data_IF_084319587891
#
_entry.id   IF_084319587891
#
_cell.length_a   1.000
_cell.length_b   1.000
_cell.length_c   1.000
_cell.angle_alpha   90.00
_cell.angle_beta   90.00
_cell.angle_gamma   90.00
#
_symmetry.space_group_name_H-M   'P 1'
#
loop_
_entity.id
_entity.type
_entity.pdbx_description
1 polymer ?
#
# COMPACT_ATOMS: atom_id res chain seq x y z
N UNK A 1 -5.95 21.71 1.41
CA UNK A 1 -6.56 21.65 2.29
C UNK A 1 -5.94 19.55 2.23
N UNK A 2 -5.65 19.22 3.66
CA UNK A 2 -4.91 18.14 3.66
C UNK A 2 -6.61 17.32 4.11
N UNK A 3 -6.58 15.92 3.46
CA UNK A 3 -7.67 15.26 3.32
C UNK A 3 -6.62 14.08 3.85
N UNK A 4 -7.41 13.99 5.30
CA UNK A 4 -7.05 13.12 6.20
C UNK A 4 -7.85 11.57 5.94
N UNK A 5 -7.07 10.73 5.79
CA UNK A 5 -7.64 9.33 5.41
C UNK A 5 -7.49 8.32 6.44
N UNK A 6 -8.85 8.14 7.31
CA UNK A 6 -8.77 7.21 8.24
C UNK A 6 -8.64 5.75 8.19
N UNK A 7 -8.25 5.40 9.02
CA UNK A 7 -7.68 3.48 9.14
C UNK A 7 -8.36 2.85 8.03
N UNK A 8 -9.57 2.88 8.42
CA UNK A 8 -10.58 2.20 7.42
C UNK A 8 -10.70 2.48 6.23
N UNK A 9 -10.77 3.75 5.75
CA UNK A 9 -10.44 3.81 4.09
C UNK A 9 -9.45 3.00 3.48
N UNK A 10 -8.07 3.26 4.62
CA UNK A 10 -6.91 2.35 4.13
C UNK A 10 -6.56 0.81 3.96
N UNK A 11 -7.82 0.36 4.29
CA UNK A 11 -7.38 -0.95 4.26
C UNK A 11 -9.04 -1.49 3.88
N UNK A 12 -8.76 -3.24 3.07
CA UNK A 12 -9.42 -3.88 2.60
C UNK A 12 -10.51 -4.37 3.98
N UNK A 13 -12.04 -4.24 3.84
CA UNK A 13 -13.23 -4.42 4.69
C UNK A 13 -12.70 -6.16 4.79
N UNK A 14 -12.51 -7.22 4.06
CA UNK A 14 -12.29 -8.43 4.33
C UNK A 14 -11.37 -8.93 4.84
N UNK A 15 -9.68 -8.30 4.24
CA UNK A 15 -8.68 -9.27 4.82
C UNK A 15 -7.72 -8.07 5.59
N UNK A 16 -8.53 -7.01 6.27
CA UNK A 16 -7.53 -5.56 6.45
C UNK A 16 -6.02 -5.11 6.20
N UNK A 17 -5.98 -5.83 5.21
CA UNK A 17 -4.65 -5.52 5.18
C UNK A 17 -5.01 -4.31 4.19
N UNK A 18 -3.36 -3.44 4.19
CA UNK A 18 -3.54 -1.95 3.42
C UNK A 18 -3.60 -2.04 2.45
N UNK A 19 -4.18 -0.94 1.50
CA UNK A 19 -3.97 -0.84 0.08
C UNK A 19 -3.01 -0.38 -0.68
N UNK A 20 -2.79 -1.15 -1.60
CA UNK A 20 -1.59 -0.85 -2.73
C UNK A 20 -2.25 0.89 -3.16
N UNK A 21 -0.72 1.39 -3.58
CA UNK A 21 -1.32 2.81 -3.82
C UNK A 21 0.01 3.14 -5.62
N UNK A 22 0.44 1.71 -5.96
CA UNK A 22 1.19 1.73 -6.87
C UNK A 22 0.29 1.13 -8.12
N UNK A 23 -0.41 1.64 -8.64
CA UNK A 23 -1.29 0.79 -9.86
C UNK A 23 -0.07 0.61 -10.92
N UNK A 24 0.61 1.08 -11.43
CA UNK A 24 1.35 0.79 -12.78
C UNK A 24 2.56 -0.10 -12.49
N UNK A 25 2.59 -0.85 -11.28
CA UNK A 25 3.26 -2.32 -10.52
C UNK A 25 2.56 -3.39 -11.28
N UNK A 26 3.33 -4.29 -12.46
CA UNK A 26 3.31 -5.19 -12.58
C UNK A 26 3.63 -6.58 -11.66
N UNK A 27 3.61 -6.04 -10.53
CA UNK A 27 3.83 -7.42 -9.90
C UNK A 27 2.39 -7.72 -9.00
N UNK A 28 2.52 -9.39 -9.75
CA UNK A 28 0.66 -9.77 -9.32
C UNK A 28 0.60 -9.54 -7.52
N UNK A 29 1.49 -9.65 -6.76
CA UNK A 29 1.24 -9.54 -5.17
C UNK A 29 0.95 -8.07 -4.78
N UNK A 30 1.46 -7.06 -5.50
CA UNK A 30 1.41 -5.89 -5.10
C UNK A 30 -0.39 -5.46 -5.74
N UNK A 31 -0.26 -5.62 -6.92
CA UNK A 31 -1.45 -5.76 -7.93
C UNK A 31 -2.65 -5.85 -7.07
N UNK A 32 -2.60 -7.70 -6.05
CA UNK A 32 -3.78 -8.38 -5.57
C UNK A 32 -4.32 -7.24 -4.22
N UNK A 33 -3.20 -6.66 -4.02
CA UNK A 33 -3.08 -5.54 -2.89
C UNK A 33 -4.19 -3.92 -3.28
N UNK A 34 -4.72 -3.91 -4.45
CA UNK A 34 -4.86 -2.77 -5.08
C UNK A 34 -6.33 -2.54 -4.97
N UNK A 35 -7.04 -1.43 -4.24
CA UNK A 35 -8.21 -1.36 -4.44
C UNK A 35 -9.39 -1.18 -5.48
N UNK A 36 -10.14 -1.78 -5.62
CA UNK A 36 -11.49 -2.04 -6.30
C UNK A 36 -12.43 -1.63 -6.67
N UNK A 37 -12.78 -0.72 -7.20
CA UNK A 37 -14.35 -0.16 -6.89
C UNK A 37 -15.44 -0.90 -7.45
N UNK A 38 -16.82 -1.04 -6.74
CA UNK A 38 -17.62 -1.22 -7.34
C UNK A 38 -18.53 -0.96 -8.65
N UNK A 39 -18.62 -1.80 -9.61
CA UNK A 39 -19.43 -1.38 -10.87
C UNK A 39 -20.82 -0.91 -10.66
N UNK A 40 -21.38 -1.07 -9.46
CA UNK A 40 -22.87 -0.96 -9.47
C UNK A 40 -22.70 0.55 -8.85
N UNK A 41 -23.16 1.10 -9.13
CA UNK A 41 -24.17 2.68 -8.76
C UNK A 41 -24.75 2.88 -7.35
N UNK A 42 -25.01 1.34 -6.64
CA UNK A 42 -25.75 1.49 -5.62
C UNK A 42 -24.54 0.66 -4.10
N UNK A 43 -23.69 0.46 -4.51
CA UNK A 43 -22.59 -0.20 -4.20
C UNK A 43 -21.46 1.10 -3.95
N UNK A 44 -21.28 1.46 -2.79
CA UNK A 44 -19.87 2.15 -2.70
C UNK A 44 -18.50 1.79 -2.07
N UNK A 45 -18.62 0.48 -1.65
CA UNK A 45 -17.85 -0.63 -1.44
C UNK A 45 -16.51 -0.83 -2.09
N UNK A 46 -15.70 -0.86 -1.51
CA UNK A 46 -14.33 -1.07 -2.37
C UNK A 46 -13.42 -2.29 -1.30
N UNK A 47 -13.13 -3.21 -2.44
CA UNK A 47 -12.07 -4.10 -1.56
C UNK A 47 -10.48 -4.50 -2.10
N UNK A 48 -9.64 -5.01 -1.86
CA UNK A 48 -8.75 -5.42 -2.66
C UNK A 48 -8.64 -6.60 -3.67
N UNK A 49 -8.30 -6.15 -4.98
CA UNK A 49 -8.41 -6.90 -5.87
C UNK A 49 -8.31 -8.76 -5.75
N UNK A 50 -7.40 -9.24 -4.70
CA UNK A 50 -7.08 -10.13 -4.19
C UNK A 50 -8.15 -10.82 -3.69
N UNK A 51 -9.10 -9.96 -2.94
CA UNK A 51 -10.07 -10.80 -1.91
C UNK A 51 -10.91 -11.08 -3.08
N UNK A 52 -11.35 -9.95 -4.29
CA UNK A 52 -12.30 -10.45 -5.28
C UNK A 52 -11.90 -11.44 -6.08
N UNK A 53 -10.87 -12.10 -6.36
CA UNK A 53 -10.30 -12.92 -6.81
C UNK A 53 -10.98 -14.01 -6.04
N UNK A 54 -10.56 -14.29 -4.81
CA UNK A 54 -10.71 -15.48 -3.45
C UNK A 54 -11.93 -15.48 -3.86
N UNK A 55 -12.76 -14.50 -3.52
CA UNK A 55 -14.46 -15.00 -3.77
C UNK A 55 -15.13 -15.35 -5.06
N UNK A 56 -14.32 -15.31 -6.37
CA UNK A 56 -14.07 -15.49 -7.74
C UNK A 56 -14.17 -16.87 -7.52
N UNK A 57 -13.02 -17.95 -6.99
CA UNK A 57 -12.60 -18.77 -7.25
C UNK A 57 -13.92 -19.94 -6.02
N UNK A 58 -14.36 -18.97 -4.92
CA UNK A 58 -15.13 -19.77 -3.63
C UNK A 58 -16.69 -19.84 -4.48
N UNK A 59 -17.27 -18.77 -5.24
CA UNK A 59 -18.33 -18.66 -6.04
C UNK A 59 -18.22 -19.85 -6.97
N UNK A 60 -16.92 -20.16 -7.75
CA UNK A 60 -17.16 -21.32 -8.89
C UNK A 60 -16.83 -22.71 -8.26
N UNK A 61 -16.69 -22.54 -7.14
CA UNK A 61 -16.62 -23.72 -6.48
C UNK A 61 -17.85 -24.48 -6.15
N UNK A 62 -18.71 -23.41 -5.83
CA UNK A 62 -20.26 -24.07 -5.49
C UNK A 62 -20.88 -23.81 -6.86
N UNK A 63 -20.44 -23.91 -8.27
CA UNK A 63 -20.82 -23.44 -9.19
C UNK A 63 -20.30 -24.52 -9.94
N UNK A 64 -20.06 -25.90 -9.53
CA UNK A 64 -19.58 -26.55 -10.14
C UNK A 64 -18.27 -26.87 -10.83
N UNK A 65 -16.88 -25.53 -10.86
CA UNK A 65 -15.99 -24.96 -11.43
C UNK A 65 -16.38 -23.82 -12.65
N UNK A 66 -17.56 -23.24 -12.58
CA UNK A 66 -18.28 -22.64 -13.39
C UNK A 66 -17.68 -21.28 -12.88
N UNK A 67 -16.96 -20.47 -13.42
CA UNK A 67 -16.37 -19.02 -12.70
C UNK A 67 -17.37 -18.12 -13.36
N UNK A 68 -17.91 -17.33 -11.91
CA UNK A 68 -19.28 -15.92 -12.56
C UNK A 68 -18.33 -14.67 -13.63
N UNK A 69 -18.47 -14.00 -14.07
CA UNK A 69 -18.21 -13.21 -14.51
C UNK A 69 -18.58 -11.80 -13.94
N UNK A 70 -19.81 -12.04 -13.06
CA UNK A 70 -19.79 -11.05 -11.84
C UNK A 70 -19.48 -11.64 -10.68
N UNK A 71 -19.51 -11.01 -9.84
CA UNK A 71 -19.49 -11.41 -7.84
C UNK A 71 -20.49 -9.96 -7.53
N UNK A 72 -21.32 -10.56 -6.17
CA UNK A 72 -22.27 -9.99 -5.41
C UNK A 72 -21.42 -9.21 -4.61
N UNK A 73 -21.36 -7.99 -3.96
CA UNK A 73 -20.65 -7.30 -3.02
C UNK A 73 -20.84 -7.95 -1.91
N UNK A 74 -19.42 -8.21 -1.23
CA UNK A 74 -19.14 -8.79 -0.12
C UNK A 74 -20.13 -8.32 0.93
N UNK A 75 -20.46 -7.57 1.05
CA UNK A 75 -20.82 -6.05 2.27
C UNK A 75 -22.48 -6.29 2.26
N UNK A 76 -22.70 -5.35 0.84
CA UNK A 76 -23.82 -5.04 0.47
C UNK A 76 -25.04 -6.20 -0.52
N UNK A 77 -24.08 -7.17 -0.44
CA UNK A 77 -25.30 -7.89 -1.52
C UNK A 77 -25.39 -7.81 -2.87
N UNK A 78 -25.18 -6.68 -3.30
CA UNK A 78 -25.71 -5.93 -4.84
C UNK A 78 -25.03 -6.85 -5.73
N UNK A 79 -25.52 -7.46 -6.93
CA UNK A 79 -24.87 -8.52 -8.00
C UNK A 79 -24.13 -8.54 -8.90
N UNK A 80 -24.11 -7.14 -9.16
CA UNK A 80 -23.11 -7.05 -10.41
C UNK A 80 -22.06 -5.87 -9.60
N UNK A 81 -21.44 -6.22 -8.71
CA UNK A 81 -20.95 -5.19 -7.87
C UNK A 81 -19.35 -5.68 -8.97
N UNK A 82 -18.84 -6.35 -8.58
CA UNK A 82 -17.53 -6.79 -9.03
C UNK A 82 -17.18 -7.68 -10.72
N UNK A 83 -16.74 -7.43 -11.28
CA UNK A 83 -16.32 -8.04 -12.36
C UNK A 83 -14.17 -8.37 -12.69
N UNK A 84 -13.97 -9.23 -12.07
CA UNK A 84 -13.08 -9.65 -11.88
C UNK A 84 -11.68 -9.58 -12.93
N UNK A 85 -12.46 -9.96 -14.38
CA UNK A 85 -11.42 -9.56 -15.85
C UNK A 85 -11.21 -8.40 -15.65
N UNK A 86 -12.06 -7.54 -15.64
CA UNK A 86 -12.17 -5.77 -15.72
C UNK A 86 -12.13 -5.27 -14.85
N UNK A 87 -11.23 -5.54 -13.62
CA UNK A 87 -11.37 -4.57 -12.37
C UNK A 87 -10.94 -3.09 -12.62
N UNK A 88 -12.42 -2.37 -11.92
CA UNK A 88 -12.27 -0.91 -11.91
C UNK A 88 -11.21 -0.57 -10.58
N UNK A 89 -10.23 -0.08 -10.99
CA UNK A 89 -9.39 0.39 -9.70
C UNK A 89 -10.20 1.77 -9.01
N UNK A 90 -10.17 2.15 -7.64
CA UNK A 90 -10.05 3.16 -6.99
C UNK A 90 -9.42 4.63 -7.57
N UNK A 91 -9.11 5.07 -8.43
CA UNK A 91 -8.13 6.22 -9.18
C UNK A 91 -8.16 7.42 -7.88
N UNK A 92 -9.02 7.47 -6.57
CA UNK A 92 -9.18 8.96 -6.23
C UNK A 92 -7.99 8.48 -4.92
N UNK A 93 -8.54 7.01 -4.49
CA UNK A 93 -7.79 6.17 -3.64
C UNK A 93 -6.31 6.52 -3.42
N UNK A 94 -6.49 5.52 -4.65
CA UNK A 94 -4.93 5.72 -5.25
C UNK A 94 -4.05 6.53 -4.92
N UNK A 95 -4.60 7.86 -5.17
CA UNK A 95 -3.47 9.17 -5.80
C UNK A 95 -3.37 9.39 -4.35
N UNK A 96 -4.89 9.60 -3.27
CA UNK A 96 -4.67 9.59 -1.68
C UNK A 96 -3.73 9.25 -0.78
N UNK A 97 -3.83 8.16 -1.36
CA UNK A 97 -2.84 6.77 -0.58
C UNK A 97 -1.03 7.40 -0.87
N UNK A 98 -0.91 7.32 -1.92
CA UNK A 98 0.28 8.01 -2.76
C UNK A 98 0.65 9.03 -2.30
N UNK A 99 -0.29 10.38 -2.06
CA UNK A 99 0.19 11.31 -1.74
C UNK A 99 0.46 11.37 -0.01
N UNK A 100 -0.06 10.71 0.92
CA UNK A 100 -0.29 10.13 2.21
C UNK A 100 1.23 9.56 2.81
N UNK A 101 1.66 8.42 1.89
CA UNK A 101 2.83 7.96 1.87
C UNK A 101 3.67 8.58 1.61
N UNK A 102 4.34 9.65 0.76
CA UNK A 102 5.36 10.39 0.89
C UNK A 102 5.43 11.37 1.64
N UNK A 103 4.12 11.94 2.34
CA UNK A 103 4.24 12.88 3.13
C UNK A 103 4.78 11.99 4.47
N UNK A 104 4.56 10.88 5.15
CA UNK A 104 4.92 10.04 6.07
C UNK A 104 6.18 10.01 5.34
N UNK A 105 6.84 9.12 4.48
CA UNK A 105 8.46 9.16 3.95
C UNK A 105 8.84 10.52 4.08
N UNK A 106 8.58 11.75 4.30
CA UNK A 106 8.98 13.42 4.22
C UNK A 106 8.96 13.62 5.59
N UNK A 107 8.57 13.46 6.73
CA UNK A 107 8.31 13.21 8.16
C UNK A 107 9.43 12.56 8.63
N UNK A 108 9.30 11.30 8.46
CA UNK A 108 10.29 10.17 8.96
C UNK A 108 11.73 11.28 8.33
N UNK A 109 12.18 11.25 7.06
CA UNK A 109 13.18 12.26 6.64
C UNK A 109 13.74 13.48 7.37
N UNK A 110 12.58 13.67 8.05
CA UNK A 110 13.20 15.38 8.88
C UNK A 110 13.38 15.29 10.18
N UNK A 111 13.27 14.25 10.94
CA UNK A 111 12.97 13.54 12.13
C UNK A 111 14.51 13.41 12.44
N UNK A 112 15.25 12.19 11.34
CA UNK A 112 16.56 11.95 11.17
C UNK A 112 17.17 12.99 11.25
N UNK A 113 17.15 14.66 10.28
CA UNK A 113 18.11 14.99 9.95
C UNK A 113 18.38 16.14 11.58
N UNK A 114 17.00 16.16 12.27
CA UNK A 114 17.38 16.94 13.30
C UNK A 114 17.73 16.11 14.31
N UNK A 115 18.17 14.83 14.29
CA UNK A 115 18.88 14.12 15.53
C UNK A 115 19.99 14.14 14.89
N UNK A 116 20.17 14.09 13.60
CA UNK A 116 21.99 14.24 13.33
C UNK A 116 22.59 15.56 13.69
N UNK A 117 21.93 16.53 13.33
CA UNK A 117 22.05 18.03 13.79
C UNK A 117 22.18 17.96 15.30
N UNK A 118 21.41 17.75 15.83
CA UNK A 118 21.69 17.44 17.75
C UNK A 118 22.63 16.72 17.98
N UNK A 119 23.03 15.40 17.53
CA UNK A 119 24.24 14.79 17.70
C UNK A 119 25.46 15.74 17.42
N UNK A 120 25.29 16.12 16.43
CA UNK A 120 26.87 17.04 15.94
C UNK A 120 27.06 18.32 16.62
N UNK A 121 26.23 18.72 17.50
CA UNK A 121 26.24 19.56 18.14
C UNK A 121 26.77 19.35 19.64
N UNK A 122 26.02 18.43 20.03
CA UNK A 122 27.01 17.54 21.12
C UNK A 122 27.99 17.50 21.20
N UNK A 123 28.66 16.85 20.13
CA UNK A 123 30.23 16.52 19.84
C UNK A 123 30.61 17.58 19.47
N UNK A 124 30.75 18.67 18.74
CA UNK A 124 31.36 19.91 18.89
C UNK A 124 31.58 20.85 20.15
N UNK A 125 30.18 20.62 21.41
CA UNK A 125 30.29 21.22 22.68
C UNK A 125 31.90 20.62 23.37
N UNK A 126 31.31 19.46 23.21
CA UNK A 126 32.27 18.33 23.93
C UNK A 126 34.15 18.46 23.85
N UNK A 127 34.49 19.12 22.39
CA UNK A 127 35.71 19.30 22.19
C UNK A 127 35.72 20.80 22.45
N UNK A 128 34.99 21.53 22.63
CA UNK A 128 35.14 23.27 23.24
C UNK A 128 35.81 23.00 24.53
N UNK A 129 35.00 22.44 25.40
CA UNK A 129 35.54 22.12 26.85
C UNK A 129 36.80 21.88 26.77
N UNK A 130 37.71 21.13 26.22
CA UNK A 130 38.76 20.79 25.95
C UNK A 130 40.10 21.40 25.67
N UNK A 131 39.61 22.11 24.58
CA UNK A 131 40.41 23.41 24.55
C UNK A 131 40.44 24.48 25.18
N UNK A 132 39.62 25.14 26.20
CA UNK A 132 40.26 25.70 26.68
C UNK A 132 40.87 26.00 28.40
N UNK A 133 40.57 24.65 28.89
CA UNK A 133 41.89 24.16 29.73
C UNK A 133 42.73 24.46 29.31
N UNK A 134 43.63 24.69 28.46
CA UNK A 134 45.05 24.37 27.67
C UNK A 134 45.64 26.26 27.51
N UNK A 135 44.86 27.40 27.71
CA UNK A 135 45.12 28.65 27.30
C UNK A 135 44.84 30.10 28.60
N UNK A 136 45.54 29.73 29.76
CA UNK A 136 45.87 30.70 30.62
C UNK A 136 46.93 31.41 30.28
N UNK A 137 47.93 31.07 29.83
CA UNK A 137 49.47 31.64 29.87
C UNK A 137 49.65 32.42 28.60
N UNK A 138 49.59 32.65 27.96
CA UNK A 138 50.49 33.51 26.71
C UNK A 138 49.44 35.00 26.09
N UNK A 139 49.37 36.03 26.87
CA UNK A 139 48.84 37.38 26.48
C UNK A 139 50.16 37.79 26.69
N UNK A 140 51.00 38.35 25.26
CA UNK A 140 51.32 39.55 24.84
C UNK A 140 52.49 39.44 23.69
N UNK A 141 52.16 39.99 22.77
CA UNK A 141 52.41 40.87 21.63
C UNK A 141 51.67 41.41 20.21
N UNK A 142 51.28 42.70 20.34
CA UNK A 142 51.86 43.52 19.19
C UNK A 142 51.61 42.96 17.71
N UNK A 143 51.10 43.35 16.72
CA UNK A 143 50.60 45.30 16.24
C UNK A 143 50.93 45.26 15.00
N UNK A 144 49.36 45.74 14.91
CA UNK A 144 48.90 46.73 13.74
C UNK A 144 50.17 45.81 12.16
N UNK A 145 49.46 46.17 10.98
CA UNK A 145 49.29 47.10 10.02
C UNK A 145 48.08 47.08 9.17
N UNK A 146 47.82 48.36 8.41
CA UNK A 146 46.70 48.82 7.74
C UNK A 146 47.57 48.69 5.98
N UNK A 147 46.42 48.54 5.08
CA UNK A 147 46.58 48.22 3.98
C UNK A 147 45.37 48.27 2.72
N UNK A 148 44.75 49.87 2.68
CA UNK A 148 44.09 49.94 1.49
C UNK A 148 44.74 49.11 0.32
N UNK A 149 43.68 48.75 -0.58
CA UNK A 149 43.79 48.82 -2.10
C UNK A 149 42.79 48.36 -2.69
N UNK A 150 42.66 49.45 -4.12
CA UNK A 150 41.95 49.90 -4.38
C UNK A 150 41.80 49.12 -6.32
N UNK A 151 40.65 48.57 -6.36
CA UNK A 151 41.05 48.37 -8.22
C UNK A 151 40.01 47.47 -8.47
N UNK A 152 39.04 48.37 -9.37
CA UNK A 152 38.68 48.39 -10.41
C UNK A 152 39.18 47.45 -11.91
N UNK A 153 38.33 46.23 -12.56
CA UNK A 153 37.49 46.95 -13.54
C UNK A 153 37.01 45.08 -13.96
N UNK A 154 35.65 45.18 -14.81
CA UNK A 154 35.69 44.74 -16.05
C UNK A 154 35.19 42.80 -15.88
N UNK A 155 33.99 42.98 -16.55
CA UNK A 155 33.24 42.04 -17.60
C UNK A 155 33.70 40.78 -17.80
N UNK A 156 32.79 39.81 -17.63
CA UNK A 156 33.02 38.90 -18.54
C UNK A 156 31.56 37.81 -18.40
N UNK A 157 30.75 37.76 -19.56
CA UNK A 157 29.90 36.59 -19.45
C UNK A 157 30.22 35.51 -19.71
N UNK A 158 30.73 34.49 -19.14
CA UNK A 158 30.20 33.05 -19.89
C UNK A 158 29.29 31.86 -19.42
N UNK A 159 28.31 31.75 -20.16
CA UNK A 159 27.43 30.64 -20.06
C UNK A 159 28.33 29.62 -20.03
N UNK A 160 28.43 28.42 -19.63
CA UNK A 160 28.77 26.99 -19.47
C UNK A 160 28.05 26.33 -19.31
N UNK A 161 27.62 24.94 -19.93
CA UNK A 161 26.80 24.25 -19.69
C UNK A 161 26.97 22.74 -18.63
N UNK A 162 25.75 22.73 -17.59
CA UNK A 162 26.11 21.93 -16.72
C UNK A 162 25.72 20.79 -17.56
N UNK A 163 27.27 19.73 -17.78
CA UNK A 163 27.07 18.19 -18.21
C UNK A 163 27.75 18.00 -17.08
N UNK A 164 26.36 17.47 -16.03
CA UNK A 164 26.67 16.52 -15.30
C UNK A 164 26.76 14.91 -15.55
N UNK A 165 28.40 14.57 -15.20
CA UNK A 165 28.76 13.82 -15.72
C UNK A 165 28.09 12.79 -14.22
N UNK A 166 27.78 11.66 -14.74
CA UNK A 166 27.19 10.67 -14.26
C UNK A 166 28.26 9.98 -13.08
N UNK A 167 27.40 9.89 -11.90
CA UNK A 167 28.03 9.07 -10.38
C UNK A 167 28.72 8.47 -10.84
N UNK A 168 30.31 8.32 -10.12
CA UNK A 168 30.63 6.80 -10.22
C UNK A 168 30.17 6.33 -9.08
N UNK A 169 30.14 4.67 -8.90
CA UNK A 169 29.49 4.02 -8.29
C UNK A 169 30.59 3.50 -7.03
N UNK A 170 31.07 4.25 -6.17
CA UNK A 170 31.79 3.72 -4.80
C UNK A 170 30.94 3.23 -4.73
N UNK A 171 31.28 1.53 -4.29
CA UNK A 171 30.81 0.54 -3.93
C UNK A 171 31.14 1.06 -2.08
N UNK A 172 30.36 1.31 -1.68
CA UNK A 172 30.13 1.06 -0.01
C UNK A 172 29.92 -0.38 0.22
N UNK A 173 30.75 -1.17 0.65
CA UNK A 173 30.74 -1.77 1.49
C UNK A 173 30.14 -2.07 2.91
N UNK A 174 28.78 -2.22 2.39
CA UNK A 174 27.86 -2.47 3.65
C UNK A 174 27.97 -3.30 4.77
N UNK A 175 29.03 -3.05 5.54
CA UNK A 175 29.03 -3.94 6.41
C UNK A 175 27.98 -4.26 7.30
N UNK A 176 27.19 -5.44 6.70
CA UNK A 176 25.99 -5.65 7.36
C UNK A 176 25.84 -6.55 8.91
N UNK A 177 25.94 -5.61 9.73
CA UNK A 177 25.23 -5.63 11.27
C UNK A 177 24.84 -6.79 11.20
N UNK A 178 25.18 -8.29 11.21
CA UNK A 178 24.86 -9.05 11.90
C UNK A 178 23.48 -8.89 13.09
N UNK A 179 21.95 -8.77 12.69
CA UNK A 179 21.36 -8.70 13.28
C UNK A 179 20.66 -9.74 13.63
N UNK A 180 21.51 -10.35 14.54
CA UNK A 180 20.89 -11.74 15.88
C UNK A 180 19.65 -11.17 16.13
N UNK A 181 18.34 -11.29 15.37
CA UNK A 181 17.12 -11.13 16.15
C UNK A 181 16.92 -12.25 17.47
N UNK A 182 16.97 -12.50 18.42
CA UNK A 182 16.70 -13.55 19.35
C UNK A 182 15.49 -14.41 18.77
N UNK A 183 15.72 -16.13 18.49
CA UNK A 183 14.65 -16.67 17.81
C UNK A 183 14.00 -16.62 18.87
N UNK A 184 12.24 -16.80 18.59
CA UNK A 184 11.00 -16.85 19.74
C UNK A 184 11.07 -18.01 20.09
N UNK A 185 10.56 -17.92 21.41
CA UNK A 185 11.03 -19.41 22.37
C UNK A 185 9.84 -20.29 21.54
N UNK A 186 10.45 -21.72 21.32
CA UNK A 186 9.67 -22.25 20.42
C UNK A 186 8.37 -23.03 21.51
N UNK A 187 7.13 -22.68 21.90
CA UNK A 187 5.92 -22.69 22.79
C UNK A 187 5.52 -24.05 22.36
N UNK A 188 5.84 -25.09 22.69
CA UNK A 188 5.30 -26.88 22.33
C UNK A 188 3.84 -26.50 22.58
N UNK A 189 3.09 -26.24 22.03
CA UNK A 189 1.14 -26.84 22.09
C UNK A 189 1.53 -28.07 22.35
N UNK A 190 1.47 -28.48 23.46
CA UNK A 190 0.78 -29.78 23.86
C UNK A 190 -0.62 -30.20 23.08
N UNK A 191 -0.41 -30.57 21.74
CA UNK A 191 -1.67 -31.43 21.15
C UNK A 191 -2.04 -32.65 21.80
N UNK A 192 -3.41 -32.56 22.58
CA UNK A 192 -3.86 -32.87 23.04
C UNK A 192 -4.40 -34.04 22.05
N UNK A 193 -5.07 -35.70 22.03
CA UNK A 193 -5.62 -36.42 21.29
C UNK A 193 -7.16 -36.06 21.59
N UNK A 194 -7.67 -35.88 20.04
CA UNK A 194 -9.18 -35.56 20.37
C UNK A 194 -9.63 -36.75 19.78
N UNK A 195 -9.84 -38.32 20.59
CA UNK A 195 -10.42 -38.85 20.18
C UNK A 195 -11.91 -38.32 19.80
N UNK A 196 -12.33 -38.75 18.34
CA UNK A 196 -12.94 -38.34 17.96
C UNK A 196 -13.62 -39.98 17.24
N UNK A 197 -15.12 -40.21 18.31
CA UNK A 197 -16.16 -40.88 17.92
C UNK A 197 -16.53 -41.27 16.53
N UNK A 198 -15.98 -42.46 16.05
CA UNK A 198 -16.66 -42.47 14.56
C UNK A 198 -18.07 -43.63 14.79
N UNK A 199 -19.01 -42.68 15.26
CA UNK A 199 -20.55 -43.29 15.25
C UNK A 199 -21.43 -42.21 14.04
N UNK A 200 -21.30 -42.19 13.59
CA UNK A 200 -22.31 -41.72 12.09
C UNK A 200 -22.94 -42.79 11.62
N UNK A 201 -24.43 -43.30 11.93
CA UNK A 201 -25.20 -44.15 11.41
C UNK A 201 -25.17 -44.13 9.97
N UNK A 202 -24.78 -45.34 9.03
CA UNK A 202 -25.36 -45.51 7.80
C UNK A 202 -26.70 -46.09 7.66
N UNK A 203 -27.91 -45.23 7.81
CA UNK A 203 -28.93 -45.34 7.82
C UNK A 203 -29.90 -44.40 7.15
N UNK A 204 -30.10 -44.81 5.87
CA UNK A 204 -32.00 -44.23 5.20
C UNK A 204 -31.68 -43.90 3.28
N UNK A 205 -31.67 -45.03 2.95
CA UNK A 205 -33.42 -45.92 2.19
C UNK A 205 -33.64 -44.42 1.01
N UNK A 206 -33.37 -43.99 0.02
CA UNK A 206 -33.74 -44.77 -1.25
C UNK A 206 -35.60 -44.52 -0.83
N UNK A 207 -35.71 -43.14 -1.16
CA UNK A 207 -36.96 -43.01 -1.99
C UNK A 207 -37.27 -42.41 -3.19
N UNK A 208 -37.25 -43.24 -4.07
CA UNK A 208 -38.20 -42.67 -5.28
C UNK A 208 -38.87 -41.80 -5.15
N UNK A 209 -38.85 -40.65 -6.55
CA UNK A 209 -39.93 -40.17 -7.18
C UNK A 209 -39.61 -39.30 -8.30
N UNK A 210 -40.57 -40.03 -9.33
CA UNK A 210 -40.64 -39.71 -10.71
C UNK A 210 -40.18 -38.44 -11.59
N UNK A 211 -39.71 -38.47 -12.68
CA UNK A 211 -39.47 -37.80 -13.93
C UNK A 211 -41.26 -37.29 -14.26
N UNK A 212 -40.81 -35.44 -14.01
CA UNK A 212 -42.43 -34.86 -14.13
C UNK A 212 -41.93 -34.66 -15.53
N UNK A 213 -42.87 -34.77 -16.43
CA UNK A 213 -42.85 -35.16 -17.80
C UNK A 213 -43.24 -33.20 -18.66
N UNK A 214 -42.74 -33.42 -19.72
CA UNK A 214 -42.40 -32.32 -20.87
C UNK A 214 -43.91 -31.44 -20.75
N UNK A 215 -43.56 -30.11 -21.08
CA UNK A 215 -44.32 -29.11 -21.12
C UNK A 215 -43.83 -28.68 -22.30
N UNK A 216 -44.24 -29.49 -23.68
CA UNK A 216 -43.99 -27.93 -25.26
C UNK A 216 -45.12 -27.62 -24.80
N UNK A 217 -45.28 -26.45 -25.93
CA UNK A 217 -45.28 -25.77 -26.77
C UNK A 217 -46.36 -24.32 -26.14
N UNK A 218 -46.24 -23.15 -26.99
CA UNK A 218 -47.32 -22.40 -27.19
C UNK A 218 -46.71 -20.51 -26.49
N UNK A 219 -45.65 -20.00 -27.16
CA UNK A 219 -45.93 -19.23 -28.00
C UNK A 219 -47.01 -18.01 -27.56
N UNK A 220 -46.58 -16.32 -28.02
CA UNK A 220 -47.31 -15.61 -27.49
C UNK A 220 -47.47 -14.75 -26.27
N UNK A 221 -46.71 -13.78 -26.27
CA UNK A 221 -47.41 -12.17 -26.16
C UNK A 221 -46.21 -11.24 -26.32
N UNK A 222 -46.23 -10.53 -27.32
CA UNK A 222 -46.54 -8.83 -27.54
C UNK A 222 -46.09 -7.90 -27.05
N UNK A 223 -45.07 -7.18 -27.76
CA UNK A 223 -44.41 -5.56 -27.60
C UNK A 223 -45.58 -4.99 -26.79
N UNK A 224 -45.14 -4.46 -25.46
CA UNK A 224 -45.26 -3.70 -24.77
C UNK A 224 -44.17 -3.02 -24.36
N UNK A 225 -43.95 -1.74 -25.55
CA UNK A 225 -43.68 -0.33 -25.39
C UNK A 225 -44.48 0.86 -24.88
N UNK A 226 -44.26 1.16 -23.46
CA UNK A 226 -44.71 1.96 -23.12
C UNK A 226 -44.32 3.54 -23.65
N UNK A 227 -44.46 4.27 -24.26
CA UNK A 227 -44.99 5.62 -25.09
C UNK A 227 -44.33 6.49 -24.25
N UNK A 228 -43.09 7.33 -24.30
CA UNK A 228 -43.11 8.75 -23.78
C UNK A 228 -43.86 9.73 -23.42
N UNK A 229 -43.89 10.58 -22.59
CA UNK A 229 -44.99 11.30 -22.46
C UNK A 229 -44.49 12.53 -23.18
N UNK A 230 -44.70 13.23 -23.97
CA UNK A 230 -44.66 14.93 -24.24
C UNK A 230 -45.12 15.86 -23.64
N UNK A 231 -44.08 16.35 -22.42
CA UNK A 231 -44.08 17.50 -22.23
C UNK A 231 -43.11 18.58 -22.53
#
# INVERSE_FOLDING_TARGET
>A
MLVELDDEHTKCGICIAKFSSDRDNKDPEIRKHLPVLSSSQRCDHWFCHGCILREQLRVADENNGKVPKWIRCMHCREKTSFNPAEPKYHRLLIDLLARAQKYAAAQVKAEQTEVEENENTDAITMKQEQNDEFHEDYAASEAKEDGEGVGADDDDARSVKRESDITDHGEQEVKRAKLTTPSPPLVRVKEEPTEFDDDYDETTSLERRAPINGIDASTNNADNTPASPKW
#
